data_IF_895535944791
#
_entry.id   IF_895535944791
#
_cell.length_a   1.000
_cell.length_b   1.000
_cell.length_c   1.000
_cell.angle_alpha   90.00
_cell.angle_beta   90.00
_cell.angle_gamma   90.00
#
_symmetry.space_group_name_H-M   'P 1'
#
loop_
_entity.id
_entity.type
_entity.pdbx_description
1 polymer ?
#
# COMPACT_ATOMS: atom_id res chain seq x y z
N UNK A 1 9.04 0.51 -2.48
CA UNK A 1 8.42 -0.29 -1.41
C UNK A 1 7.36 -1.03 -1.46
N UNK A 2 7.44 -1.82 -0.54
CA UNK A 2 6.70 -3.06 -0.45
C UNK A 2 5.65 -2.11 0.79
N UNK A 3 4.48 -2.43 0.29
CA UNK A 3 3.07 -1.68 0.98
C UNK A 3 1.72 -3.06 1.13
N UNK A 4 1.09 -2.57 1.27
CA UNK A 4 -0.74 -3.31 1.57
C UNK A 4 -1.66 -2.11 1.01
N UNK A 5 -2.20 -3.02 0.38
CA UNK A 5 -3.94 -2.57 0.03
C UNK A 5 -4.25 -2.24 1.33
N UNK A 6 -5.49 -1.71 0.80
CA UNK A 6 -6.44 -1.28 1.93
C UNK A 6 -7.14 -3.07 2.38
N UNK A 7 -7.47 -3.99 1.00
CA UNK A 7 -7.80 -5.11 1.93
C UNK A 7 -6.23 -6.05 2.32
N UNK A 8 -5.74 -5.55 2.82
CA UNK A 8 -4.62 -6.08 3.60
C UNK A 8 -3.25 -7.45 2.71
N UNK A 9 -3.93 -6.67 0.82
CA UNK A 9 -3.09 -7.69 0.13
C UNK A 9 -1.78 -7.27 -0.64
N UNK A 10 -0.76 -7.89 -0.60
CA UNK A 10 0.39 -7.13 -0.72
C UNK A 10 0.69 -5.94 -2.20
N UNK A 11 1.16 -5.14 -1.97
CA UNK A 11 1.35 -4.14 -2.92
C UNK A 11 2.42 -3.18 -3.04
N UNK A 12 3.40 -3.32 -4.19
CA UNK A 12 4.36 -2.72 -4.29
C UNK A 12 3.94 -1.07 -4.97
N UNK A 13 4.87 -0.43 -5.02
CA UNK A 13 4.35 1.17 -5.01
C UNK A 13 6.11 1.17 -5.55
N UNK A 14 6.78 1.57 -6.83
CA UNK A 14 7.94 1.86 -7.58
C UNK A 14 7.55 2.99 -8.47
N UNK A 15 8.55 3.98 -9.22
CA UNK A 15 8.63 5.04 -9.54
C UNK A 15 7.20 5.78 -9.87
N UNK A 16 6.53 6.15 -8.59
CA UNK A 16 5.05 6.91 -8.65
C UNK A 16 3.76 5.91 -9.25
N UNK A 17 3.97 4.50 -9.41
CA UNK A 17 2.60 3.59 -9.87
C UNK A 17 2.20 2.46 -8.43
N UNK A 18 1.68 2.36 -8.25
CA UNK A 18 1.20 1.35 -7.70
C UNK A 18 0.79 -0.11 -8.28
N UNK A 19 0.91 -1.21 -7.97
CA UNK A 19 0.96 -2.31 -8.23
C UNK A 19 0.41 -3.48 -7.18
N UNK A 20 -0.57 -4.62 -8.02
CA UNK A 20 -1.05 -5.32 -7.00
C UNK A 20 -0.22 -6.89 -7.66
N UNK A 21 0.14 -7.64 -6.48
CA UNK A 21 0.68 -8.77 -6.78
C UNK A 21 -0.34 -9.73 -8.05
N UNK A 22 0.17 -10.22 -8.81
CA UNK A 22 -0.24 -10.71 -10.15
C UNK A 22 -0.47 -12.50 -9.64
N UNK A 23 0.93 -12.88 -9.73
CA UNK A 23 1.32 -14.12 -9.46
C UNK A 23 2.79 -14.17 -8.70
N UNK A 24 3.18 -15.37 -8.37
CA UNK A 24 4.35 -15.94 -7.98
C UNK A 24 5.00 -17.07 -8.22
N UNK A 25 6.18 -17.57 -8.88
CA UNK A 25 6.95 -18.23 -9.29
C UNK A 25 8.57 -18.09 -8.72
N UNK A 26 8.87 -19.32 -8.16
CA UNK A 26 10.08 -19.64 -7.88
C UNK A 26 10.32 -18.42 -7.05
N UNK A 27 11.46 -17.55 -7.10
CA UNK A 27 12.09 -16.24 -6.45
C UNK A 27 11.50 -14.81 -7.35
N UNK A 28 10.53 -15.22 -8.03
CA UNK A 28 10.16 -14.19 -9.18
C UNK A 28 8.54 -13.62 -8.29
N UNK A 29 8.22 -12.84 -8.43
CA UNK A 29 6.92 -12.27 -7.61
C UNK A 29 6.73 -11.08 -8.94
N UNK A 30 5.36 -11.69 -9.68
CA UNK A 30 4.80 -10.88 -10.93
C UNK A 30 3.84 -9.35 -10.51
N UNK A 31 3.65 -8.28 -10.34
CA UNK A 31 3.39 -7.39 -10.23
C UNK A 31 2.47 -7.39 -11.57
N UNK A 32 0.85 -6.61 -11.15
CA UNK A 32 0.45 -5.42 -12.45
C UNK A 32 0.07 -4.42 -11.56
N UNK A 33 -0.05 -3.27 -12.57
CA UNK A 33 -0.88 -1.89 -12.25
C UNK A 33 -2.07 -2.16 -11.45
N UNK A 34 -2.12 -1.54 -10.61
CA UNK A 34 -3.51 -0.97 -9.63
C UNK A 34 -4.45 -0.84 -10.33
N UNK A 35 -4.56 -0.33 -11.82
CA UNK A 35 -5.38 0.44 -12.73
C UNK A 35 -5.73 -0.58 -13.66
N UNK A 36 -5.31 -1.41 -13.83
CA UNK A 36 -5.47 -2.95 -14.76
C UNK A 36 -7.14 -2.79 -15.05
N UNK A 37 -7.46 -3.36 -13.84
CA UNK A 37 -9.28 -3.80 -14.01
C UNK A 37 -10.05 -1.98 -13.62
N UNK A 38 -9.53 -1.18 -14.12
CA UNK A 38 -10.46 0.10 -14.16
C UNK A 38 -10.59 0.53 -15.49
N UNK A 39 -11.35 1.75 -15.68
CA UNK A 39 -11.69 1.75 -17.12
C UNK A 39 -10.46 2.32 -17.94
N UNK A 40 -9.46 3.06 -17.03
CA UNK A 40 -7.78 3.07 -17.66
C UNK A 40 -7.26 1.53 -18.53
N UNK A 41 -8.12 0.06 -17.86
CA UNK A 41 -6.97 -0.65 -18.08
C UNK A 41 -6.09 -1.10 -18.47
N UNK A 42 -4.75 0.11 -17.45
CA UNK A 42 -3.36 0.05 -17.53
C UNK A 42 -2.83 -1.40 -17.80
N UNK A 43 -2.02 -1.17 -18.91
CA UNK A 43 -0.99 -2.32 -19.17
C UNK A 43 0.32 -2.97 -18.54
N UNK A 44 0.44 -1.48 -17.77
CA UNK A 44 1.93 -1.63 -16.35
C UNK A 44 2.24 -2.82 -15.56
N UNK A 45 3.26 -3.36 -16.08
CA UNK A 45 3.95 -4.54 -15.20
C UNK A 45 5.34 -4.36 -14.49
N UNK A 46 5.63 -5.26 -13.84
CA UNK A 46 6.93 -5.31 -12.75
C UNK A 46 6.98 -6.58 -12.30
N UNK A 47 8.12 -7.17 -12.04
CA UNK A 47 8.43 -8.09 -11.75
C UNK A 47 9.77 -7.88 -10.16
N UNK A 48 9.40 -8.28 -9.03
CA UNK A 48 10.75 -8.44 -8.12
C UNK A 48 11.29 -9.93 -7.91
N UNK A 49 12.77 -9.56 -7.71
CA UNK A 49 13.76 -10.92 -8.10
C UNK A 49 14.42 -10.28 -6.54
N UNK A 50 14.58 -10.83 -5.09
CA UNK A 50 14.79 -10.41 -4.23
C UNK A 50 14.87 -9.49 -3.64
N UNK A 51 15.36 -8.40 -3.93
CA UNK A 51 14.86 -6.67 -3.80
C UNK A 51 15.55 -5.82 -4.89
N UNK A 52 15.40 -6.33 -6.54
CA UNK A 52 15.23 -6.16 -7.22
C UNK A 52 14.09 -5.82 -7.67
N UNK A 53 13.91 -4.23 -8.46
CA UNK A 53 12.46 -4.07 -9.20
C UNK A 53 12.64 -3.92 -10.27
N UNK A 54 12.27 -4.72 -11.36
CA UNK A 54 12.39 -4.74 -12.61
C UNK A 54 10.88 -4.50 -13.26
N UNK A 55 10.90 -3.11 -13.88
CA UNK A 55 9.40 -2.70 -15.07
C UNK A 55 9.61 -3.80 -16.39
N UNK A 56 8.86 -4.49 -16.45
CA UNK A 56 8.57 -4.90 -17.90
C UNK A 56 7.41 -5.10 -18.43
N UNK A 57 6.68 -4.36 -18.62
CA UNK A 57 5.83 -3.49 -19.41
C UNK A 57 5.54 -1.64 -18.73
N UNK A 58 5.09 -0.70 -19.75
CA UNK A 58 5.44 0.54 -19.34
C UNK A 58 3.91 0.80 -19.11
N UNK A 59 3.34 1.67 -18.64
CA UNK A 59 2.25 2.16 -17.74
C UNK A 59 1.48 3.27 -19.07
N UNK A 60 0.33 2.88 -19.17
CA UNK A 60 -0.47 3.94 -19.93
C UNK A 60 -0.94 4.99 -19.04
N UNK A 61 -1.28 5.02 -18.04
CA UNK A 61 -1.85 5.72 -17.26
C UNK A 61 -1.06 6.95 -16.23
N UNK A 62 -1.26 7.31 -15.87
CA UNK A 62 -0.66 8.95 -15.27
C UNK A 62 -0.81 8.55 -13.60
N UNK A 63 0.54 8.39 -13.10
CA UNK A 63 0.68 8.45 -11.56
C UNK A 63 0.72 9.64 -11.02
N UNK A 64 -0.49 8.82 -9.49
CA UNK A 64 -0.99 9.36 -8.80
C UNK A 64 0.08 9.76 -7.79
N UNK A 65 0.44 10.95 -7.36
CA UNK A 65 1.10 10.88 -6.47
C UNK A 65 0.75 11.48 -4.92
N UNK A 66 -0.13 11.56 -4.69
CA UNK A 66 -1.42 12.15 -4.04
C UNK A 66 -1.66 10.42 -3.01
N UNK A 67 -2.11 9.83 -4.31
CA UNK A 67 -2.87 8.12 -3.45
C UNK A 67 -1.18 7.28 -3.30
N UNK A 68 -0.09 7.81 -4.10
CA UNK A 68 0.86 6.99 -3.22
C UNK A 68 1.39 7.03 -1.74
N UNK A 69 1.40 8.37 -1.57
CA UNK A 69 1.53 9.36 -0.45
C UNK A 69 0.63 9.13 0.46
N UNK A 70 -0.76 8.50 0.25
CA UNK A 70 -2.00 8.15 0.91
C UNK A 70 -1.40 6.54 1.42
N UNK A 71 -0.96 6.11 0.61
CA UNK A 71 -0.14 4.15 1.03
C UNK A 71 0.83 4.38 1.38
N UNK A 72 2.12 5.37 1.72
CA UNK A 72 2.87 5.44 2.42
C UNK A 72 2.23 5.99 4.07
N UNK A 73 1.69 7.04 4.41
CA UNK A 73 1.07 7.14 5.54
C UNK A 73 0.38 5.81 6.03
N UNK A 74 -0.51 5.13 5.22
CA UNK A 74 -1.10 4.20 5.87
C UNK A 74 0.01 2.75 6.04
N UNK A 75 0.94 2.43 5.24
CA UNK A 75 1.85 1.79 5.76
C UNK A 75 2.61 1.88 7.35
N UNK A 76 2.91 3.15 6.94
CA UNK A 76 3.47 4.20 8.46
C UNK A 76 2.49 4.07 9.87
N UNK A 77 1.26 3.82 9.77
CA UNK A 77 0.12 3.69 10.64
C UNK A 77 0.20 2.50 11.06
N UNK A 78 0.40 1.46 9.82
CA UNK A 78 -0.15 -0.12 10.46
C UNK A 78 1.59 -0.33 11.14
N UNK A 79 2.52 -0.12 11.13
CA UNK A 79 4.33 -0.28 11.22
C UNK A 79 4.35 0.28 12.70
N UNK A 80 3.55 1.55 12.56
CA UNK A 80 3.66 1.91 14.21
C UNK A 80 2.68 1.42 15.00
N UNK A 81 1.24 1.46 14.84
CA UNK A 81 0.49 0.79 15.54
C UNK A 81 1.35 -0.73 16.10
N UNK A 82 1.28 -1.47 15.36
CA UNK A 82 2.22 -2.88 15.47
C UNK A 82 3.22 -2.80 16.33
N UNK A 83 4.33 -1.27 16.09
CA UNK A 83 5.68 -1.67 16.76
C UNK A 83 5.36 -0.64 18.23
N UNK A 84 4.39 0.04 19.00
CA UNK A 84 4.05 1.15 19.67
C UNK A 84 2.89 0.68 20.51
N UNK A 85 3.46 1.04 22.10
CA UNK A 85 2.02 1.04 22.61
C UNK A 85 1.05 2.23 23.44
N UNK A 86 1.15 2.79 21.57
CA UNK A 86 0.53 4.27 22.17
C UNK A 86 -1.12 4.27 21.36
N UNK A 87 -1.59 4.76 21.97
CA UNK A 87 -3.16 4.56 21.50
C UNK A 87 -3.35 4.77 20.19
N UNK A 88 -4.44 4.20 19.17
CA UNK A 88 -4.30 4.03 17.82
C UNK A 88 -4.70 5.72 17.48
N UNK A 89 -5.58 6.67 18.52
CA UNK A 89 -5.27 8.07 18.09
C UNK A 89 -4.06 8.61 17.97
N UNK A 90 -3.03 8.34 18.73
CA UNK A 90 -1.88 9.14 18.90
C UNK A 90 -0.98 8.83 17.66
N UNK A 91 -1.04 7.44 17.46
CA UNK A 91 -0.31 6.97 16.54
C UNK A 91 -0.74 7.63 14.66
N UNK A 92 -1.98 7.65 14.94
CA UNK A 92 -2.57 8.08 13.78
C UNK A 92 -2.60 9.60 13.71
N UNK A 93 -2.56 10.35 14.75
CA UNK A 93 -2.40 11.80 14.90
C UNK A 93 -0.82 12.15 14.10
N UNK A 94 0.33 11.43 14.95
CA UNK A 94 1.71 11.83 14.54
C UNK A 94 1.87 10.94 12.89
N UNK A 95 1.36 9.98 12.33
CA UNK A 95 1.83 9.38 11.81
C UNK A 95 1.02 10.49 10.42
N UNK A 96 0.26 10.91 10.76
CA UNK A 96 -0.54 12.09 10.15
C UNK A 96 -0.06 13.60 9.82
N UNK A 97 0.46 14.15 11.18
CA UNK A 97 1.03 15.18 11.36
C UNK A 97 1.89 15.90 9.86
N UNK A 98 1.37 16.97 9.74
CA UNK A 98 2.26 17.57 8.61
C UNK A 98 1.80 16.98 6.90
N UNK A 99 0.63 16.06 6.86
CA UNK A 99 0.31 15.37 5.88
C UNK A 99 -0.32 16.75 4.62
N UNK A 100 -0.58 16.93 3.71
CA UNK A 100 -1.11 17.60 3.14
C UNK A 100 -2.85 17.13 3.45
N UNK A 101 -3.85 18.03 2.83
CA UNK A 101 -5.30 17.77 2.62
C UNK A 101 -5.77 16.70 1.78
N UNK A 102 -4.93 17.13 0.61
CA UNK A 102 -5.38 15.93 -0.47
C UNK A 102 -5.24 14.49 -0.09
N UNK A 103 -3.86 14.61 0.45
CA UNK A 103 -3.14 13.25 0.55
C UNK A 103 -4.43 12.33 1.41
N UNK A 104 -4.78 13.19 2.94
CA UNK A 104 -5.30 12.73 3.97
C UNK A 104 -7.22 12.35 3.23
N UNK A 105 -7.77 13.16 2.54
CA UNK A 105 -8.77 12.74 1.92
C UNK A 105 -9.31 11.67 1.25
N UNK A 106 -7.59 11.48 0.46
CA UNK A 106 -6.76 9.91 -0.40
C UNK A 106 -6.75 8.66 0.28
N UNK A 107 -7.29 9.03 2.52
CA UNK A 107 -6.89 8.03 2.49
C UNK A 107 -7.82 6.60 2.70
N UNK A 108 -7.94 5.70 2.73
CA UNK A 108 -8.84 4.83 2.97
C UNK A 108 -10.01 5.20 4.63
N UNK A 109 -10.63 4.79 5.23
CA UNK A 109 -11.15 4.87 5.92
C UNK A 109 -11.05 3.72 7.20
N UNK A 110 -10.07 4.46 7.66
CA UNK A 110 -8.94 3.45 8.91
C UNK A 110 -9.53 3.85 9.86
N UNK A 111 -11.23 4.18 10.37
CA UNK A 111 -11.84 3.32 11.44
C UNK A 111 -12.27 2.02 11.52
N UNK A 112 -12.32 0.82 10.02
CA UNK A 112 -12.26 -0.13 9.79
C UNK A 112 -11.76 -1.31 10.30
N UNK A 113 -10.54 -0.60 10.06
CA UNK A 113 -8.96 -1.62 9.85
C UNK A 113 -8.51 -1.31 11.37
N UNK A 114 -9.00 -0.39 12.36
CA UNK A 114 -8.20 -1.09 13.82
C UNK A 114 -9.12 -1.88 14.57
N UNK A 115 -10.16 -1.87 14.18
CA UNK A 115 -11.24 -2.88 14.43
C UNK A 115 -10.44 -4.56 13.81
N UNK A 116 -10.06 -4.88 12.46
CA UNK A 116 -9.54 -5.71 12.12
C UNK A 116 -8.16 -6.20 12.51
N UNK A 117 -7.39 -5.20 12.89
CA UNK A 117 -5.92 -5.16 13.66
C UNK A 117 -5.84 -5.78 15.53
N UNK A 118 -7.39 -5.47 15.80
CA UNK A 118 -7.63 -6.01 17.39
C UNK A 118 -7.93 -7.48 17.26
N UNK A 119 -8.71 -8.06 15.98
CA UNK A 119 -8.76 -9.50 15.56
C UNK A 119 -7.88 -10.19 15.62
N UNK A 120 -6.74 -9.86 14.59
CA UNK A 120 -5.42 -10.41 14.02
C UNK A 120 -4.71 -10.69 15.29
N UNK A 121 -4.51 -9.65 16.54
CA UNK A 121 -3.31 -9.60 17.23
C UNK A 121 -4.09 -10.79 18.17
N UNK A 122 -5.52 -11.07 18.21
CA UNK A 122 -5.95 -11.52 19.45
C UNK A 122 -6.06 -13.08 18.99
N UNK A 123 -5.53 -12.94 17.31
CA UNK A 123 -5.41 -14.57 16.64
C UNK A 123 -3.81 -15.66 16.78
N UNK A 124 -2.86 -15.29 17.68
CA UNK A 124 -1.65 -15.63 17.97
C UNK A 124 -1.89 -16.20 19.52
N UNK A 125 -2.87 -16.67 19.99
CA UNK A 125 -3.00 -17.33 21.21
C UNK A 125 -3.58 -18.75 21.05
#
# INVERSE_FOLDING_TARGET
MFATTEKMKPMLVHNGYRYIRDCEQKDTIYWCCKEKRTKEKCGGRAKTIGNDVIVTQAHSCVPTPTAVEATRLRSNILRTATNSTNSPRTVINECLAGASDPTIAALPNLKVWLLLFEESVNLQF
#
